data_IF_283164965767
#
_entry.id   IF_283164965767
#
_cell.length_a   1.000
_cell.length_b   1.000
_cell.length_c   1.000
_cell.angle_alpha   90.00
_cell.angle_beta   90.00
_cell.angle_gamma   90.00
#
_symmetry.space_group_name_H-M   'P 1'
#
loop_
_entity.id
_entity.type
_entity.pdbx_description
1 polymer ?
#
# COMPACT_ATOMS: atom_id res chain seq x y z
N UNK A 1 0.42 -23.54 -10.63
CA UNK A 1 0.61 -23.76 -12.05
C UNK A 1 1.19 -22.49 -12.53
N UNK A 2 0.24 -21.48 -12.63
CA UNK A 2 1.40 -20.09 -13.34
C UNK A 2 2.09 -19.21 -11.91
N UNK A 3 2.14 -19.48 -10.80
CA UNK A 3 3.13 -19.21 -10.12
C UNK A 3 4.28 -20.05 -9.93
N UNK A 4 4.39 -21.20 -9.95
CA UNK A 4 5.39 -22.15 -9.97
C UNK A 4 6.15 -22.34 -11.36
N UNK A 5 5.85 -22.23 -12.04
CA UNK A 5 6.49 -21.79 -13.85
C UNK A 5 7.26 -20.41 -13.54
N UNK A 6 6.83 -19.58 -12.69
CA UNK A 6 7.14 -18.18 -12.87
C UNK A 6 8.61 -17.81 -11.84
N UNK A 7 8.49 -19.00 -10.41
CA UNK A 7 9.27 -18.91 -9.88
C UNK A 7 10.72 -20.16 -10.05
N UNK A 8 10.70 -21.05 -11.11
CA UNK A 8 11.74 -21.89 -11.76
C UNK A 8 12.12 -20.82 -12.38
N UNK A 9 11.17 -20.31 -13.36
CA UNK A 9 11.94 -19.22 -14.18
C UNK A 9 12.89 -18.06 -13.83
N UNK A 10 12.41 -17.33 -12.78
CA UNK A 10 13.07 -16.47 -11.58
C UNK A 10 14.62 -17.57 -11.24
N UNK A 11 14.27 -18.82 -11.04
CA UNK A 11 15.70 -19.42 -10.28
C UNK A 11 16.53 -19.59 -11.88
N UNK A 12 16.23 -20.25 -12.68
CA UNK A 12 16.78 -20.24 -14.13
C UNK A 12 17.71 -19.20 -14.28
N UNK A 13 17.04 -17.69 -14.06
CA UNK A 13 17.60 -16.62 -14.42
C UNK A 13 18.70 -15.44 -13.86
N UNK A 14 18.90 -16.45 -12.46
CA UNK A 14 19.37 -15.98 -11.24
C UNK A 14 18.73 -14.64 -10.68
N UNK A 15 17.10 -14.49 -11.39
CA UNK A 15 16.52 -13.30 -10.73
C UNK A 15 16.00 -13.79 -9.60
N UNK A 16 15.50 -12.47 -8.59
CA UNK A 16 14.99 -12.65 -7.57
C UNK A 16 13.53 -12.15 -7.68
N UNK A 17 12.62 -13.26 -7.72
CA UNK A 17 10.75 -13.14 -7.61
C UNK A 17 10.57 -11.92 -7.36
N UNK A 18 9.57 -11.02 -8.10
CA UNK A 18 8.75 -9.88 -7.28
C UNK A 18 8.20 -10.15 -6.23
N UNK A 19 8.50 -9.89 -5.39
CA UNK A 19 7.58 -10.09 -4.40
C UNK A 19 6.53 -8.99 -4.48
N UNK A 20 5.23 -9.01 -4.57
CA UNK A 20 3.88 -8.36 -4.32
C UNK A 20 3.90 -7.57 -3.52
N UNK A 21 3.35 -6.45 -3.62
CA UNK A 21 3.31 -5.51 -2.30
C UNK A 21 2.25 -6.30 -1.83
N UNK A 22 2.27 -6.16 -0.60
CA UNK A 22 1.47 -6.73 0.60
C UNK A 22 0.15 -5.91 0.94
N UNK A 23 0.27 -4.72 0.61
CA UNK A 23 -0.70 -3.72 0.88
C UNK A 23 -0.66 -3.29 2.09
N UNK A 24 -0.09 -3.89 3.46
CA UNK A 24 -0.44 -3.29 4.88
C UNK A 24 0.50 -2.52 5.08
N UNK A 25 0.26 -1.66 5.67
CA UNK A 25 1.13 -0.11 6.16
C UNK A 25 0.67 -0.22 8.00
N UNK A 26 1.69 -0.60 8.35
CA UNK A 26 2.07 -0.69 9.77
C UNK A 26 2.76 0.54 10.54
N UNK A 27 1.66 1.26 10.74
CA UNK A 27 2.83 2.61 11.31
C UNK A 27 1.93 3.30 12.67
N UNK A 28 3.38 3.32 13.58
CA UNK A 28 3.01 3.96 14.58
C UNK A 28 3.09 5.58 14.67
N UNK A 29 1.80 6.27 15.18
CA UNK A 29 1.96 7.91 15.27
C UNK A 29 1.17 8.21 16.44
N UNK A 30 1.61 9.51 16.56
CA UNK A 30 1.16 10.16 17.75
C UNK A 30 -0.28 10.11 18.28
N UNK A 31 -0.76 10.07 19.61
CA UNK A 31 -2.26 9.96 19.96
C UNK A 31 -2.98 10.81 19.55
N UNK A 32 -2.54 12.81 19.38
CA UNK A 32 -3.46 13.30 19.15
C UNK A 32 -3.69 13.31 17.50
N UNK A 33 -2.65 13.28 16.74
CA UNK A 33 -2.43 12.44 15.06
C UNK A 33 -3.95 11.56 14.70
N UNK A 34 -3.58 10.14 15.78
CA UNK A 34 -4.45 9.21 15.60
C UNK A 34 -6.06 9.72 15.64
N UNK A 35 -6.27 10.78 16.78
CA UNK A 35 -7.68 11.29 17.42
C UNK A 35 -8.70 12.45 16.00
N UNK A 36 -7.67 12.81 15.45
CA UNK A 36 -7.63 14.08 14.49
C UNK A 36 -7.88 13.02 12.90
N UNK A 37 -7.10 11.63 12.95
CA UNK A 37 -7.53 11.13 11.54
C UNK A 37 -8.43 10.36 11.92
N UNK A 38 -9.27 9.89 13.28
CA UNK A 38 -10.52 8.79 13.22
C UNK A 38 -11.04 10.35 12.85
N UNK A 39 -11.19 11.54 13.51
CA UNK A 39 -12.48 11.99 13.57
C UNK A 39 -12.94 12.30 11.80
N UNK A 40 -11.49 12.50 10.52
CA UNK A 40 -11.59 13.08 9.70
C UNK A 40 -12.01 11.82 8.86
N UNK A 41 -12.12 10.46 9.47
CA UNK A 41 -12.69 9.55 8.50
C UNK A 41 -13.74 9.54 8.96
N UNK A 42 -14.44 9.61 9.98
CA UNK A 42 -15.75 9.63 10.27
C UNK A 42 -16.99 10.63 10.16
N UNK A 43 -15.95 11.87 9.89
CA UNK A 43 -16.81 12.70 9.14
C UNK A 43 -17.26 12.46 7.49
N UNK A 44 -16.08 11.75 6.99
CA UNK A 44 -16.31 11.36 5.63
C UNK A 44 -16.83 10.30 5.30
N UNK A 45 -17.54 9.32 6.35
CA UNK A 45 -18.10 8.22 6.58
C UNK A 45 -17.14 7.08 6.35
N UNK A 46 -15.82 6.79 5.95
CA UNK A 46 -15.05 6.16 5.79
C UNK A 46 -14.61 6.02 6.87
N UNK A 47 -13.58 4.66 6.76
CA UNK A 47 -12.62 3.55 7.74
C UNK A 47 -11.02 4.41 8.28
N UNK A 48 -10.58 4.79 8.70
CA UNK A 48 -9.63 5.19 8.74
C UNK A 48 -8.09 5.32 7.87
N UNK A 49 -8.39 3.20 7.26
CA UNK A 49 -7.98 2.94 6.32
C UNK A 49 -8.10 3.42 4.62
N UNK A 50 -9.37 3.30 4.56
CA UNK A 50 -10.06 4.05 3.21
C UNK A 50 -9.64 5.47 3.28
N UNK A 51 -9.02 6.37 4.34
CA UNK A 51 -9.34 7.20 4.34
C UNK A 51 -8.14 8.07 4.17
N UNK A 52 -7.19 7.30 4.95
CA UNK A 52 -5.51 6.92 4.67
C UNK A 52 -4.83 6.58 3.10
N UNK A 53 -5.77 5.28 2.45
CA UNK A 53 -5.37 5.36 1.43
C UNK A 53 -6.18 6.09 0.33
N UNK A 54 -6.96 7.13 0.59
CA UNK A 54 -6.84 8.44 -0.43
C UNK A 54 -6.20 8.94 -0.44
N UNK A 55 -5.88 9.05 1.05
CA UNK A 55 -4.40 10.38 1.17
C UNK A 55 -2.68 10.06 0.47
N UNK A 56 -2.73 8.36 0.34
CA UNK A 56 -1.57 7.85 -0.38
C UNK A 56 -1.52 7.78 -2.04
N UNK A 57 -2.95 7.73 -2.23
CA UNK A 57 -2.89 8.08 -3.30
C UNK A 57 -2.83 8.94 -4.39
N UNK A 58 -3.35 10.24 -3.37
CA UNK A 58 -3.29 11.75 -3.88
C UNK A 58 -1.34 12.19 -3.65
N UNK A 59 -1.38 11.58 -2.59
CA UNK A 59 0.71 12.09 -2.56
C UNK A 59 1.33 11.31 -3.81
N UNK A 60 0.88 10.17 -4.02
CA UNK A 60 1.64 9.50 -5.43
C UNK A 60 0.75 9.58 -6.80
N UNK A 61 -0.06 10.54 -6.56
CA UNK A 61 -0.62 10.87 -7.98
C UNK A 61 -0.09 11.52 -9.29
N UNK A 62 1.32 11.77 -8.51
CA UNK A 62 2.28 12.03 -9.79
C UNK A 62 3.12 11.64 -10.20
N UNK A 63 3.93 10.42 -8.84
CA UNK A 63 4.24 9.39 -9.35
C UNK A 63 4.16 8.40 -10.74
N UNK A 64 2.77 8.05 -10.43
CA UNK A 64 2.09 7.21 -11.80
C UNK A 64 2.31 7.68 -13.50
N UNK A 65 2.66 8.90 -13.48
CA UNK A 65 3.03 9.42 -14.83
C UNK A 65 4.56 9.38 -15.37
N UNK A 66 5.43 8.43 -14.63
CA UNK A 66 7.08 8.21 -14.53
C UNK A 66 6.72 6.65 -14.37
N UNK A 67 6.15 5.59 -14.24
CA UNK A 67 6.05 4.12 -14.49
C UNK A 67 4.98 3.77 -15.52
#
# INVERSE_FOLDING_TARGET
EAVDDYLETCAKLELSPQKAYSGQVMVRIDPDIHRRVALAADLEGKSINQWVETLFAEATASLTKQV
#
